data_IF_278903509717
#
_entry.id   IF_278903509717
#
_cell.length_a   1.000
_cell.length_b   1.000
_cell.length_c   1.000
_cell.angle_alpha   90.00
_cell.angle_beta   90.00
_cell.angle_gamma   90.00
#
_symmetry.space_group_name_H-M   'P 1'
#
loop_
_entity.id
_entity.type
_entity.pdbx_description
1 polymer ?
#
# COMPACT_ATOMS: atom_id res chain seq x y z
N UNK A 1 4.72 7.52 29.93
CA UNK A 1 4.65 6.56 28.59
C UNK A 1 5.52 7.39 27.10
N UNK A 2 6.85 6.86 27.35
CA UNK A 2 8.17 7.36 26.38
C UNK A 2 7.78 6.81 25.04
N UNK A 3 7.41 7.58 24.60
CA UNK A 3 7.06 7.69 22.68
C UNK A 3 8.29 6.45 22.64
N UNK A 4 8.45 5.27 21.42
CA UNK A 4 9.08 4.72 21.08
C UNK A 4 9.87 5.37 19.62
N UNK A 5 10.81 6.00 19.88
CA UNK A 5 11.50 6.42 18.37
C UNK A 5 10.92 5.61 17.10
N UNK A 6 10.85 6.36 16.54
CA UNK A 6 10.06 5.87 14.63
C UNK A 6 11.65 4.99 14.46
N UNK A 7 11.36 4.06 13.87
CA UNK A 7 12.61 3.51 13.35
C UNK A 7 13.11 4.28 11.92
N UNK A 8 14.54 5.01 12.43
CA UNK A 8 15.42 5.40 11.92
C UNK A 8 15.31 5.76 10.06
N UNK A 9 15.14 4.93 9.60
CA UNK A 9 14.85 4.97 8.13
C UNK A 9 14.06 5.79 7.12
N UNK A 10 15.03 6.23 5.99
CA UNK A 10 14.79 7.10 5.17
C UNK A 10 13.38 6.84 4.55
N UNK A 11 12.55 7.95 3.99
CA UNK A 11 11.37 7.27 3.80
C UNK A 11 10.97 6.72 2.43
N UNK A 12 12.11 6.87 1.57
CA UNK A 12 11.99 6.63 0.26
C UNK A 12 12.30 4.83 0.49
N UNK A 13 13.50 4.58 1.00
CA UNK A 13 14.09 3.55 1.45
C UNK A 13 12.79 2.17 1.73
N UNK A 14 12.28 2.54 2.28
CA UNK A 14 10.99 2.23 3.26
C UNK A 14 9.49 1.70 1.68
N UNK A 15 9.47 2.91 0.67
CA UNK A 15 8.59 2.94 -0.15
C UNK A 15 9.09 1.94 -0.82
N UNK A 16 10.40 2.02 -1.71
CA UNK A 16 11.46 1.00 -2.14
C UNK A 16 11.10 -0.66 -1.37
N UNK A 17 11.11 -0.76 -0.32
CA UNK A 17 11.19 -1.82 0.35
C UNK A 17 9.52 -2.81 0.17
N UNK A 18 8.64 -1.74 0.35
CA UNK A 18 7.14 -2.06 0.15
C UNK A 18 6.97 -2.59 -1.28
N UNK A 19 7.46 -1.74 -2.30
CA UNK A 19 6.98 -1.74 -3.85
C UNK A 19 8.07 -3.04 -4.15
N UNK A 20 8.98 -3.58 -3.76
CA UNK A 20 10.16 -4.82 -3.74
C UNK A 20 8.96 -6.24 -3.22
N UNK A 21 8.55 -5.70 -1.99
CA UNK A 21 7.85 -6.80 -1.26
C UNK A 21 6.42 -7.23 -2.27
N UNK A 22 5.97 -6.00 -2.59
CA UNK A 22 4.34 -6.14 -3.32
C UNK A 22 5.25 -7.50 -4.79
N UNK A 23 5.95 -6.76 -5.45
CA UNK A 23 6.52 -7.37 -6.68
C UNK A 23 7.08 -8.83 -6.43
N UNK A 24 7.21 -8.88 -5.16
CA UNK A 24 8.18 -10.30 -4.82
C UNK A 24 6.71 -11.63 -4.66
N UNK A 25 5.93 -11.06 -4.11
CA UNK A 25 4.74 -11.94 -4.04
C UNK A 25 3.80 -12.02 -4.77
N UNK A 26 3.30 -11.00 -5.78
CA UNK A 26 3.10 -11.01 -7.19
C UNK A 26 4.22 -12.13 -7.85
N UNK A 27 4.78 -12.61 -8.05
CA UNK A 27 5.58 -13.58 -8.49
C UNK A 27 5.40 -15.02 -8.43
N UNK A 28 4.95 -15.21 -6.83
CA UNK A 28 5.00 -16.32 -6.49
C UNK A 28 3.13 -16.87 -5.74
N UNK A 29 2.85 -17.84 -6.06
CA UNK A 29 1.48 -18.45 -5.91
C UNK A 29 1.66 -20.07 -4.38
N UNK A 30 2.78 -19.96 -4.53
CA UNK A 30 3.08 -21.34 -3.50
C UNK A 30 3.46 -20.59 -2.15
N UNK A 31 2.17 -21.48 -1.52
CA UNK A 31 2.11 -21.38 -0.11
C UNK A 31 3.56 -21.22 0.83
N UNK A 32 4.38 -21.81 0.74
CA UNK A 32 5.61 -22.15 1.30
C UNK A 32 6.17 -20.81 1.53
N UNK A 33 6.43 -19.99 0.37
CA UNK A 33 7.18 -19.33 0.07
C UNK A 33 6.52 -17.55 0.92
N UNK A 34 4.94 -17.76 0.67
CA UNK A 34 4.54 -17.01 0.72
C UNK A 34 4.19 -16.96 2.83
N UNK A 35 4.17 -18.17 2.98
CA UNK A 35 4.42 -18.38 4.76
C UNK A 35 5.49 -18.24 4.93
N UNK A 36 6.80 -17.64 4.25
CA UNK A 36 8.05 -17.36 4.53
C UNK A 36 8.04 -15.52 4.42
N UNK A 37 7.52 -15.17 3.45
CA UNK A 37 6.86 -13.72 3.30
C UNK A 37 6.22 -13.29 4.66
N UNK A 38 5.01 -14.02 5.16
CA UNK A 38 4.18 -14.10 6.15
C UNK A 38 5.61 -13.49 7.61
N UNK A 39 6.37 -14.69 7.54
CA UNK A 39 7.33 -14.48 8.61
C UNK A 39 8.59 -13.11 8.69
N UNK A 40 8.70 -12.89 7.54
CA UNK A 40 9.39 -11.61 7.00
C UNK A 40 8.68 -10.50 7.33
N UNK A 41 7.41 -10.17 7.16
CA UNK A 41 6.52 -9.44 7.68
C UNK A 41 6.62 -9.15 8.68
N UNK A 42 5.88 -10.16 9.54
CA UNK A 42 6.15 -10.01 11.28
C UNK A 42 7.41 -10.00 12.02
N UNK A 43 8.28 -10.04 11.00
CA UNK A 43 9.81 -9.73 11.72
C UNK A 43 9.97 -8.57 11.42
N UNK A 44 9.69 -7.91 10.59
CA UNK A 44 9.87 -6.40 10.46
C UNK A 44 9.04 -5.61 10.80
N UNK A 45 7.89 -6.18 11.36
CA UNK A 45 6.51 -5.42 12.25
C UNK A 45 7.39 -5.51 13.80
N UNK A 46 7.58 -6.57 14.41
CA UNK A 46 8.00 -6.71 15.38
C UNK A 46 9.19 -5.60 15.71
N UNK A 47 10.25 -5.79 14.99
CA UNK A 47 11.50 -4.82 15.11
C UNK A 47 11.40 -3.09 14.76
N UNK A 48 10.62 -3.29 13.94
CA UNK A 48 10.85 -1.48 13.40
C UNK A 48 9.28 -0.89 13.58
N UNK A 49 8.14 -1.90 14.29
CA UNK A 49 6.98 -0.87 14.55
C UNK A 49 7.19 0.17 15.18
N UNK A 50 6.64 1.07 15.14
CA UNK A 50 6.16 2.47 15.68
C UNK A 50 5.08 2.96 16.53
N UNK A 51 4.86 3.81 17.43
CA UNK A 51 3.87 4.24 18.40
C UNK A 51 3.14 5.25 17.35
N UNK A 52 3.31 4.86 15.75
CA UNK A 52 2.44 5.88 15.01
C UNK A 52 0.85 5.81 15.07
N UNK A 53 -0.25 6.77 14.87
CA UNK A 53 -1.20 6.04 15.28
C UNK A 53 -1.72 4.77 13.83
N UNK A 54 -1.06 4.90 13.29
CA UNK A 54 -1.86 3.67 11.65
C UNK A 54 -0.66 2.51 12.29
N UNK A 55 0.28 2.61 13.64
CA UNK A 55 0.90 0.85 14.04
C UNK A 55 -0.22 0.18 14.29
N UNK A 56 -1.26 0.88 15.02
CA UNK A 56 -2.40 -0.23 15.62
C UNK A 56 -3.47 -0.98 14.12
N UNK A 57 -2.82 -0.16 13.32
CA UNK A 57 -3.71 -0.63 11.96
C UNK A 57 -3.74 -2.40 11.59
N UNK A 58 -1.98 -2.95 11.93
CA UNK A 58 -1.69 -4.11 11.57
C UNK A 58 -2.57 -5.01 11.68
N UNK A 59 -3.15 -4.66 13.06
CA UNK A 59 -4.18 -5.64 13.62
C UNK A 59 -5.40 -6.01 13.37
N UNK A 60 -5.36 -4.71 12.60
CA UNK A 60 -6.74 -4.73 11.39
C UNK A 60 -6.93 -5.11 10.41
N UNK A 61 -5.86 -4.74 9.82
CA UNK A 61 -5.26 -5.34 8.03
C UNK A 61 -4.77 -6.96 8.65
N UNK A 62 -4.26 -7.76 9.55
CA UNK A 62 -4.25 -8.89 9.78
C UNK A 62 -5.78 -9.98 9.60
N UNK A 63 -6.37 -8.75 10.83
CA UNK A 63 -7.84 -9.18 10.11
C UNK A 63 -8.85 -9.33 9.33
N UNK A 64 -9.06 -8.19 8.63
CA UNK A 64 -8.82 -7.96 7.34
C UNK A 64 -8.54 -9.07 6.41
N UNK A 65 -7.51 -9.17 6.02
CA UNK A 65 -6.61 -10.40 5.01
C UNK A 65 -7.33 -11.51 5.97
N UNK A 66 -7.29 -12.54 6.93
CA UNK A 66 -7.77 -13.31 7.64
C UNK A 66 -9.34 -13.47 6.59
N UNK A 67 -10.56 -12.62 6.94
CA UNK A 67 -11.55 -12.62 6.55
C UNK A 67 -11.52 -12.47 4.65
N UNK A 68 -10.66 -11.70 4.34
CA UNK A 68 -10.72 -11.89 2.78
C UNK A 68 -10.22 -13.32 2.30
N UNK A 69 -9.33 -14.49 3.34
CA UNK A 69 -8.73 -15.36 2.98
C UNK A 69 -10.01 -16.01 3.06
N UNK A 70 -10.31 -16.28 3.81
CA UNK A 70 -12.22 -17.30 4.49
C UNK A 70 -13.02 -16.89 2.92
N UNK A 71 -13.29 -15.16 2.75
CA UNK A 71 -13.71 -15.32 1.74
C UNK A 71 -13.56 -15.62 0.45
N UNK A 72 -12.30 -16.01 0.40
CA UNK A 72 -11.45 -16.46 -1.42
C UNK A 72 -11.76 -17.96 -1.07
N UNK A 73 -11.74 -18.77 -0.23
CA UNK A 73 -12.29 -20.34 -0.17
C UNK A 73 -13.84 -20.90 -0.06
N UNK A 74 -14.67 -19.87 0.56
CA UNK A 74 -16.12 -19.25 0.62
C UNK A 74 -15.85 -19.35 -1.47
N UNK A 75 -15.64 -18.36 -1.92
CA UNK A 75 -15.55 -17.73 -3.27
C UNK A 75 -15.41 -18.85 -4.02
N UNK A 76 -14.50 -19.74 -4.14
CA UNK A 76 -14.06 -21.29 -4.77
C UNK A 76 -14.82 -22.23 -4.70
N UNK A 77 -15.71 -22.12 -3.89
CA UNK A 77 -16.13 -23.31 -3.33
C UNK A 77 -17.79 -22.88 -4.38
N UNK A 78 -18.32 -21.85 -4.16
CA UNK A 78 -19.44 -21.10 -4.92
C UNK A 78 -19.25 -21.39 -6.10
N UNK A 79 -18.15 -21.01 -7.24
CA UNK A 79 -17.91 -21.04 -8.13
C UNK A 79 -17.43 -21.82 -9.11
N UNK A 80 -17.47 -23.68 -8.05
CA UNK A 80 -16.99 -25.09 -8.64
C UNK A 80 -17.09 -25.26 -9.75
N UNK A 81 -18.49 -24.84 -10.85
CA UNK A 81 -18.24 -25.12 -11.73
C UNK A 81 -17.37 -24.93 -13.02
N UNK A 82 -16.29 -23.91 -12.67
CA UNK A 82 -15.02 -23.28 -13.80
C UNK A 82 -13.53 -24.41 -13.66
N UNK A 83 -13.08 -24.51 -12.31
CA UNK A 83 -12.28 -26.04 -12.66
C UNK A 83 -12.83 -27.08 -11.91
N UNK A 84 -12.20 -28.18 -13.09
CA UNK A 84 -12.46 -29.39 -12.44
C UNK A 84 -11.07 -30.16 -12.19
N UNK A 85 -11.04 -30.26 -10.54
CA UNK A 85 -10.37 -31.30 -10.06
C UNK A 85 -10.38 -32.57 -10.22
N UNK A 86 -9.40 -33.50 -10.07
CA UNK A 86 -9.72 -35.22 -10.30
C UNK A 86 -10.28 -35.85 -8.75
N UNK A 87 -9.94 -35.07 -7.63
CA UNK A 87 -10.42 -35.26 -6.54
C UNK A 87 -11.82 -34.82 -6.08
N UNK A 88 -13.14 -35.37 -6.41
CA UNK A 88 -14.12 -34.89 -6.05
C UNK A 88 -14.52 -35.33 -4.51
N UNK A 89 -14.83 -33.98 -3.51
CA UNK A 89 -15.29 -34.20 -2.34
C UNK A 89 -16.98 -33.82 -2.45
N UNK A 90 -17.60 -32.88 -2.99
CA UNK A 90 -18.74 -32.81 -2.92
C UNK A 90 -19.31 -32.78 -4.11
N UNK A 91 -20.87 -32.77 -4.86
CA UNK A 91 -21.50 -32.47 -5.88
C UNK A 91 -22.57 -31.52 -5.52
N UNK A 92 -22.66 -30.11 -6.19
CA UNK A 92 -23.58 -29.41 -5.20
C UNK A 92 -24.87 -29.15 -6.70
N UNK A 93 -25.92 -29.42 -7.06
CA UNK A 93 -26.66 -29.05 -8.06
C UNK A 93 -26.10 -27.41 -8.55
N UNK A 94 -25.88 -27.44 -9.96
CA UNK A 94 -25.55 -25.90 -10.71
C UNK A 94 -27.41 -25.67 -10.66
N UNK A 95 -27.04 -24.27 -10.43
CA UNK A 95 -27.83 -23.37 -10.52
C UNK A 95 -26.94 -22.01 -11.89
N UNK A 96 -27.70 -21.97 -12.69
CA UNK A 96 -27.08 -20.90 -13.81
C UNK A 96 -27.57 -19.57 -13.29
N UNK A 97 -27.00 -18.71 -12.79
CA UNK A 97 -27.31 -17.50 -12.50
C UNK A 97 -28.13 -16.04 -14.26
N UNK A 98 -29.46 -15.41 -14.03
CA UNK A 98 -29.69 -14.84 -15.40
C UNK A 98 -28.58 -13.92 -15.94
N UNK A 99 -28.70 -13.71 -17.31
CA UNK A 99 -27.84 -12.85 -17.53
C UNK A 99 -26.94 -11.62 -17.56
N UNK A 100 -27.91 -11.27 -16.31
CA UNK A 100 -27.83 -9.61 -15.84
C UNK A 100 -26.67 -9.56 -14.93
N UNK A 101 -26.75 -11.10 -14.06
CA UNK A 101 -25.32 -11.03 -12.98
C UNK A 101 -24.51 -11.54 -13.70
N UNK A 102 -23.69 -11.64 -15.21
CA UNK A 102 -23.04 -12.01 -15.59
C UNK A 102 -23.30 -13.83 -16.09
N UNK A 103 -23.81 -14.62 -15.55
CA UNK A 103 -24.32 -15.81 -16.31
C UNK A 103 -23.16 -16.27 -15.50
N UNK A 104 -22.58 -16.43 -13.80
CA UNK A 104 -22.44 -17.14 -13.61
C UNK A 104 -22.94 -18.52 -13.14
N UNK A 105 -22.36 -19.47 -13.11
CA UNK A 105 -22.53 -20.98 -12.56
C UNK A 105 -22.55 -21.09 -11.23
N UNK A 106 -23.64 -21.44 -10.51
CA UNK A 106 -23.15 -21.60 -9.22
C UNK A 106 -23.39 -23.08 -8.39
N UNK A 107 -22.54 -23.56 -7.63
CA UNK A 107 -22.53 -25.04 -7.47
C UNK A 107 -21.41 -25.66 -8.41
N UNK A 108 -21.46 -26.88 -8.42
CA UNK A 108 -20.64 -27.73 -9.24
C UNK A 108 -20.06 -28.86 -8.81
N UNK A 109 -18.96 -29.55 -9.09
CA UNK A 109 -18.19 -30.43 -8.27
C UNK A 109 -17.17 -29.36 -7.99
N UNK A 110 -17.27 -29.43 -5.91
CA UNK A 110 -16.15 -29.45 -5.42
C UNK A 110 -15.34 -30.06 -5.36
N UNK A 111 -13.72 -30.02 -5.96
CA UNK A 111 -12.66 -30.85 -5.95
C UNK A 111 -11.56 -29.85 -4.50
N UNK A 112 -10.55 -30.95 -3.88
CA UNK A 112 -9.75 -30.33 -3.00
C UNK A 112 -8.85 -29.76 -3.70
N UNK A 113 -8.51 -30.05 -5.05
CA UNK A 113 -7.50 -28.64 -5.64
C UNK A 113 -8.42 -27.50 -5.69
N UNK A 114 -9.54 -27.67 -6.21
CA UNK A 114 -10.30 -25.91 -6.02
C UNK A 114 -10.19 -25.39 -4.53
N UNK A 115 -10.45 -25.90 -3.31
CA UNK A 115 -10.01 -25.87 -2.04
C UNK A 115 -8.58 -25.00 -1.41
N UNK A 116 -7.72 -26.11 -2.30
CA UNK A 116 -6.78 -25.43 -2.31
C UNK A 116 -5.65 -24.54 -3.23
N UNK A 117 -6.52 -24.29 -4.31
CA UNK A 117 -6.22 -23.41 -5.05
C UNK A 117 -6.85 -21.81 -4.73
N UNK A 118 -8.04 -22.01 -3.89
CA UNK A 118 -8.58 -20.59 -3.30
C UNK A 118 -8.03 -20.12 -2.53
N UNK A 119 -7.06 -21.44 -0.92
CA UNK A 119 -6.77 -20.96 0.15
C UNK A 119 -5.21 -20.27 -0.66
N UNK A 120 -4.51 -20.66 -1.51
CA UNK A 120 -3.48 -20.16 -2.04
C UNK A 120 -3.56 -18.67 -2.47
N UNK A 121 -4.43 -18.46 -3.12
CA UNK A 121 -4.84 -17.37 -3.70
C UNK A 121 -5.02 -16.18 -2.71
N UNK A 122 -5.93 -16.90 -1.61
CA UNK A 122 -6.47 -15.63 -0.62
C UNK A 122 -5.14 -15.53 0.36
N UNK A 123 -4.12 -16.79 0.65
CA UNK A 123 -3.25 -16.37 1.13
C UNK A 123 -2.27 -15.57 0.63
N UNK A 124 -1.95 -15.62 -0.48
CA UNK A 124 -1.33 -14.02 -1.83
C UNK A 124 -1.79 -13.18 -1.20
N UNK A 125 -3.10 -12.76 -1.22
CA UNK A 125 -3.60 -11.71 -0.62
C UNK A 125 -3.89 -11.34 1.07
N UNK A 126 -3.86 -11.89 1.34
CA UNK A 126 -3.64 -12.21 2.83
C UNK A 126 -1.78 -11.35 3.40
N UNK A 127 -0.87 -12.14 2.63
CA UNK A 127 0.42 -11.56 2.32
C UNK A 127 0.37 -10.21 2.16
N UNK A 128 -0.28 -10.19 0.96
CA UNK A 128 0.06 -8.44 0.23
C UNK A 128 -0.53 -7.67 1.57
N UNK A 129 -1.65 -8.27 1.84
CA UNK A 129 -1.80 -6.71 3.36
C UNK A 129 -1.35 -6.58 4.37
N UNK A 130 -0.41 -8.17 5.26
CA UNK A 130 0.31 -8.07 5.84
C UNK A 130 1.88 -7.30 5.93
N UNK A 131 2.62 -7.47 4.65
CA UNK A 131 3.57 -6.33 3.93
C UNK A 131 3.21 -4.65 4.34
N UNK A 132 1.87 -4.53 3.54
CA UNK A 132 1.35 -2.99 3.75
C UNK A 132 1.32 -2.80 5.12
N UNK A 133 -0.06 -3.58 5.60
CA UNK A 133 0.54 -3.28 7.19
C UNK A 133 1.46 -3.30 8.02
N UNK A 134 2.81 -3.75 7.65
CA UNK A 134 3.98 -3.93 8.06
C UNK A 134 4.54 -2.36 8.05
N UNK A 135 4.32 -1.81 6.83
CA UNK A 135 4.88 -0.89 5.81
C UNK A 135 4.25 0.27 6.81
N UNK A 136 3.39 0.08 6.79
CA UNK A 136 2.27 1.33 7.32
C UNK A 136 2.18 1.66 9.30
N UNK A 137 2.91 0.34 9.52
CA UNK A 137 3.60 0.90 11.47
C UNK A 137 4.58 1.31 10.77
N UNK A 138 5.54 1.13 10.07
CA UNK A 138 6.90 1.28 10.33
C UNK A 138 7.57 2.43 9.95
N UNK A 139 6.71 3.03 9.28
CA UNK A 139 6.97 4.64 8.35
C UNK A 139 6.07 5.53 8.92
N UNK A 140 7.15 6.99 9.27
CA UNK A 140 6.46 8.11 9.39
C UNK A 140 5.71 8.70 8.43
N UNK A 141 4.50 8.62 8.34
CA UNK A 141 4.02 9.44 7.25
C UNK A 141 3.49 10.67 6.78
N UNK A 142 3.90 11.23 8.14
CA UNK A 142 4.08 12.77 7.81
C UNK A 142 5.57 13.42 7.05
N UNK A 143 6.45 12.27 7.48
CA UNK A 143 7.83 12.56 6.69
C UNK A 143 7.71 12.31 5.04
N UNK A 144 7.04 11.44 5.05
CA UNK A 144 6.08 10.55 3.56
C UNK A 144 5.94 12.04 2.52
N UNK A 145 4.75 12.60 3.66
CA UNK A 145 3.92 13.76 2.72
C UNK A 145 4.87 15.03 2.70
N UNK A 146 5.74 14.93 3.05
CA UNK A 146 6.99 16.17 3.18
C UNK A 146 7.42 16.17 1.82
N UNK A 147 7.66 14.82 1.33
CA UNK A 147 8.11 14.68 0.20
C UNK A 147 7.82 14.46 -1.13
N UNK A 148 6.44 14.77 -0.59
CA UNK A 148 5.60 15.13 -1.69
C UNK A 148 6.11 15.90 -3.08
N UNK A 149 5.93 15.49 -4.52
CA UNK A 149 5.84 16.37 -5.59
C UNK A 149 5.39 17.76 -5.89
N UNK A 150 6.13 18.20 -6.62
CA UNK A 150 5.72 19.50 -6.40
C UNK A 150 4.02 19.82 -7.16
N UNK A 151 4.01 19.15 -7.93
CA UNK A 151 2.79 18.89 -8.88
C UNK A 151 1.37 18.88 -7.68
N UNK A 152 2.09 17.48 -6.25
CA UNK A 152 0.95 17.81 -5.09
C UNK A 152 1.56 18.94 -4.00
N UNK A 153 2.00 20.23 -4.24
CA UNK A 153 2.79 21.22 -3.50
C UNK A 153 1.32 21.35 -2.79
N UNK A 154 0.69 21.72 -2.70
CA UNK A 154 -0.77 22.26 -3.08
C UNK A 154 -1.93 21.20 -2.47
N UNK A 155 -1.95 19.97 -2.85
CA UNK A 155 -2.24 18.84 -2.71
C UNK A 155 -2.00 18.53 -0.98
N UNK A 156 -0.71 18.87 -0.91
CA UNK A 156 -0.03 18.15 0.10
C UNK A 156 -0.03 18.84 0.98
N UNK A 157 -0.30 20.52 1.42
CA UNK A 157 -0.46 21.71 1.83
C UNK A 157 -1.91 20.98 2.76
N UNK A 158 -2.70 21.06 1.54
CA UNK A 158 -4.23 20.70 2.23
C UNK A 158 -4.62 19.71 3.06
N UNK A 159 -3.86 18.40 2.25
CA UNK A 159 -3.95 17.52 3.39
C UNK A 159 -3.00 17.58 4.58
N UNK A 160 -1.64 18.74 4.57
CA UNK A 160 -1.14 18.29 6.11
C UNK A 160 -1.84 19.34 6.87
N UNK A 161 -2.67 20.32 6.31
CA UNK A 161 -3.54 21.30 7.12
C UNK A 161 -4.25 20.47 7.12
N UNK A 162 -5.62 19.54 6.76
CA UNK A 162 -6.79 18.85 7.05
C UNK A 162 -6.49 17.65 8.20
N UNK A 163 -5.06 16.84 8.12
CA UNK A 163 -4.65 16.36 8.99
C UNK A 163 -4.62 16.53 10.10
N UNK A 164 -3.85 18.16 10.12
CA UNK A 164 -3.61 18.70 11.94
C UNK A 164 -5.03 19.15 12.11
N UNK A 165 -5.64 19.45 11.58
CA UNK A 165 -7.10 20.24 12.15
C UNK A 165 -8.17 18.65 12.52
N UNK A 166 -7.91 17.41 12.06
CA UNK A 166 -8.96 16.14 12.86
C UNK A 166 -8.59 16.32 14.05
N UNK A 167 -7.59 16.23 14.74
CA UNK A 167 -7.79 16.18 15.80
C UNK A 167 -8.70 17.25 16.97
N UNK A 168 -8.25 18.50 16.68
CA UNK A 168 -8.98 19.66 17.24
C UNK A 168 -10.03 20.04 16.92
N UNK A 169 -10.72 19.47 15.49
CA UNK A 169 -12.32 19.06 15.18
C UNK A 169 -12.73 18.38 16.22
N UNK A 170 -11.88 17.32 16.12
CA UNK A 170 -12.78 16.11 17.11
C UNK A 170 -12.79 16.79 18.76
N UNK A 171 -12.00 17.52 19.03
CA UNK A 171 -11.97 17.82 20.46
C UNK A 171 -13.30 18.98 20.71
N UNK A 172 -12.87 20.35 19.35
CA UNK A 172 -14.43 20.78 19.51
C UNK A 172 -15.72 20.24 19.46
N UNK A 173 -15.70 18.72 18.58
CA UNK A 173 -17.03 18.58 18.43
C UNK A 173 -17.86 18.11 19.79
N UNK A 174 -16.20 17.58 20.99
CA UNK A 174 -16.49 16.54 22.24
C UNK A 174 -17.24 18.23 23.03
N UNK A 175 -16.35 19.53 22.80
CA UNK A 175 -16.92 20.21 23.81
C UNK A 175 -18.29 21.20 23.06
N UNK A 176 -18.58 21.21 21.67
CA UNK A 176 -19.90 21.56 21.45
C UNK A 176 -21.27 20.40 21.92
N UNK A 177 -20.63 19.28 22.06
CA UNK A 177 -21.42 18.60 21.91
C UNK A 177 -22.00 18.31 24.28
N UNK A 178 -21.27 18.36 24.03
CA UNK A 178 -21.02 18.69 26.03
C UNK A 178 -21.84 19.64 25.81
N UNK A 179 -21.74 21.21 25.30
CA UNK A 179 -22.34 22.38 25.63
C UNK A 179 -24.11 22.53 25.42
N UNK A 180 -24.29 21.48 24.59
CA UNK A 180 -25.35 21.29 23.67
C UNK A 180 -26.50 20.43 25.02
N UNK A 181 -25.61 19.69 25.95
CA UNK A 181 -26.41 18.62 26.76
C UNK A 181 -26.65 19.33 27.64
N UNK A 182 -25.81 20.75 28.45
CA UNK A 182 -26.01 21.16 29.21
C UNK A 182 -27.16 22.59 29.07
N UNK A 183 -27.30 22.72 27.89
CA UNK A 183 -28.59 23.06 26.75
C UNK A 183 -29.64 22.23 27.15
N UNK A 184 -29.94 21.07 27.37
CA UNK A 184 -31.17 20.24 27.76
C UNK A 184 -31.04 19.66 26.08
N UNK A 185 -29.92 19.64 25.30
CA UNK A 185 -30.27 19.05 24.21
C UNK A 185 -30.32 17.36 24.14
N UNK A 186 -31.07 16.45 23.70
CA UNK A 186 -31.18 14.99 23.94
C UNK A 186 -30.90 14.46 22.17
N UNK A 187 -29.74 14.01 21.84
CA UNK A 187 -29.75 13.22 20.67
C UNK A 187 -30.04 11.65 20.72
N UNK A 188 -31.16 12.16 19.84
CA UNK A 188 -31.47 10.97 19.74
C UNK A 188 -31.88 10.60 17.78
N UNK A 189 -31.26 11.17 17.06
CA UNK A 189 -30.99 10.72 15.79
C UNK A 189 -30.24 11.43 14.74
N UNK A 190 -30.35 11.87 13.49
CA UNK A 190 -29.83 12.29 12.50
C UNK A 190 -29.82 13.79 12.53
N UNK A 191 -31.25 14.00 12.36
CA UNK A 191 -31.33 15.35 12.53
C UNK A 191 -31.08 16.44 14.08
N UNK A 192 -30.56 15.37 14.91
CA UNK A 192 -30.22 16.30 16.61
C UNK A 192 -29.22 16.79 16.17
N UNK A 193 -28.36 16.64 14.72
CA UNK A 193 -26.93 16.58 14.25
C UNK A 193 -26.85 18.16 13.95
N UNK A 194 -27.26 18.60 13.48
CA UNK A 194 -27.43 19.82 13.21
C UNK A 194 -27.13 20.84 14.08
N UNK A 195 -27.64 21.23 15.24
CA UNK A 195 -26.57 21.48 16.15
C UNK A 195 -25.66 22.02 16.70
N UNK A 196 -25.21 20.78 16.42
CA UNK A 196 -23.74 20.31 16.45
C UNK A 196 -22.66 20.97 15.20
N UNK A 197 -23.07 20.63 13.95
CA UNK A 197 -22.92 20.81 12.73
C UNK A 197 -22.56 22.37 12.10
N UNK A 198 -23.63 22.84 12.40
CA UNK A 198 -23.47 24.21 12.40
C UNK A 198 -22.78 25.28 13.37
N UNK A 199 -22.11 25.34 14.10
CA UNK A 199 -21.05 25.66 15.24
C UNK A 199 -19.85 24.94 15.11
N UNK A 200 -19.89 23.79 14.70
CA UNK A 200 -18.40 23.13 13.68
C UNK A 200 -18.19 23.53 12.84
N UNK A 201 -18.93 24.06 11.80
CA UNK A 201 -18.48 24.07 10.40
C UNK A 201 -18.08 26.11 10.68
N UNK A 202 -18.78 27.11 11.03
CA UNK A 202 -18.43 28.26 11.48
C UNK A 202 -17.24 28.28 12.41
N UNK A 203 -17.00 27.54 13.33
CA UNK A 203 -15.41 27.58 14.03
C UNK A 203 -14.54 27.69 13.15
N UNK A 204 -14.85 26.35 12.35
CA UNK A 204 -14.01 25.52 10.94
C UNK A 204 -13.51 27.24 10.20
N UNK A 205 -14.41 27.71 9.57
CA UNK A 205 -14.15 28.47 8.65
C UNK A 205 -13.48 29.45 8.86
N UNK A 206 -13.91 30.17 9.98
CA UNK A 206 -13.58 31.29 11.30
C UNK A 206 -11.80 31.23 11.05
N UNK A 207 -11.58 29.99 11.71
CA UNK A 207 -9.88 29.41 11.94
C UNK A 207 -9.50 29.35 10.68
N UNK A 208 -10.06 28.75 8.98
CA UNK A 208 -9.36 28.46 8.04
C UNK A 208 -9.27 29.99 7.08
N UNK A 209 -9.99 31.03 7.83
CA UNK A 209 -9.90 32.37 7.21
C UNK A 209 -8.26 32.83 7.96
N UNK A 210 -8.58 32.45 9.46
CA UNK A 210 -7.34 32.73 10.18
C UNK A 210 -6.06 32.56 9.41
N UNK A 211 -5.74 31.16 9.25
CA UNK A 211 -4.75 30.48 8.85
C UNK A 211 -4.67 31.08 7.28
N UNK A 212 -5.10 31.15 6.63
CA UNK A 212 -5.18 31.52 5.43
C UNK A 212 -4.54 33.21 5.45
N UNK A 213 -4.99 34.21 6.52
CA UNK A 213 -4.60 35.37 6.74
C UNK A 213 -3.37 35.48 7.29
N UNK A 214 -2.74 34.58 8.39
CA UNK A 214 -1.40 34.29 8.68
C UNK A 214 -0.58 33.87 7.11
N UNK A 215 -0.96 32.94 6.74
CA UNK A 215 0.30 32.15 5.36
C UNK A 215 0.23 33.56 4.44
N UNK A 216 -0.89 33.98 4.23
CA UNK A 216 -0.58 35.37 3.01
C UNK A 216 0.46 36.78 3.99
N UNK A 217 0.31 36.69 4.92
CA UNK A 217 1.48 37.50 6.29
C UNK A 217 2.52 36.70 5.86
N UNK A 218 2.57 35.74 6.09
CA UNK A 218 4.16 35.03 5.66
C UNK A 218 4.67 34.62 4.18
N UNK A 219 3.96 35.49 3.33
CA UNK A 219 4.27 35.43 1.82
C UNK A 219 3.68 33.91 1.70
N UNK A 220 3.38 33.22 1.71
CA UNK A 220 2.56 31.87 1.07
C UNK A 220 1.76 32.19 -0.27
N UNK A 221 2.18 31.58 -1.21
CA UNK A 221 1.00 31.82 -2.60
C UNK A 221 1.64 32.78 -3.51
N UNK A 222 2.86 33.49 -2.84
CA UNK A 222 3.52 34.75 -3.94
C UNK A 222 4.97 33.43 -4.85
N UNK A 223 4.73 33.42 -6.04
CA UNK A 223 4.76 33.16 -6.89
C UNK A 223 6.35 34.35 -6.99
N UNK A 224 7.31 33.89 -6.48
CA UNK A 224 8.61 35.23 -6.65
C UNK A 224 8.88 35.26 -8.25
N UNK A 225 8.63 34.18 -9.24
CA UNK A 225 9.07 34.79 -10.56
C UNK A 225 7.69 34.27 -11.39
N UNK A 226 7.23 35.17 -12.15
CA UNK A 226 6.00 35.18 -13.38
C UNK A 226 6.87 34.93 -14.45
N UNK A 227 8.14 33.65 -14.41
CA UNK A 227 8.65 33.47 -15.61
C UNK A 227 8.57 32.63 -16.35
N UNK A 228 7.11 32.65 -17.78
CA UNK A 228 6.37 31.34 -18.44
C UNK A 228 7.52 30.79 -18.51
N UNK A 229 8.45 30.39 -18.91
CA UNK A 229 9.62 29.31 -19.16
C UNK A 229 9.35 28.18 -17.50
N UNK A 230 9.46 28.74 -16.12
CA UNK A 230 9.20 27.98 -15.15
C UNK A 230 7.90 27.27 -15.18
N UNK A 231 6.50 27.64 -15.60
CA UNK A 231 5.55 27.27 -16.07
C UNK A 231 5.45 26.35 -16.58
N UNK A 232 6.26 26.51 -18.10
CA UNK A 232 5.95 25.65 -18.95
C UNK A 232 6.83 24.09 -18.23
N UNK A 233 7.93 24.55 -17.67
CA UNK A 233 8.49 23.66 -17.62
C UNK A 233 7.95 22.37 -15.88
N UNK A 234 7.36 23.31 -15.64
CA UNK A 234 6.51 22.58 -14.22
C UNK A 234 4.89 21.89 -15.03
N UNK A 235 4.39 22.52 -15.77
CA UNK A 235 3.74 21.45 -16.47
C UNK A 235 4.05 20.64 -17.78
N UNK A 236 5.33 20.58 -18.31
CA UNK A 236 5.93 19.58 -18.51
C UNK A 236 6.34 18.22 -17.42
N UNK A 237 6.89 18.97 -16.09
CA UNK A 237 7.04 17.60 -15.13
C UNK A 237 6.05 16.72 -14.81
N UNK A 238 4.42 17.96 -14.87
CA UNK A 238 3.45 17.51 -14.10
C UNK A 238 2.87 15.97 -15.20
N UNK A 239 3.20 16.41 -16.57
CA UNK A 239 2.79 15.24 -17.92
C UNK A 239 3.62 14.32 -17.45
N UNK A 240 4.79 14.17 -17.32
CA UNK A 240 5.65 13.27 -16.89
C UNK A 240 5.87 12.35 -15.41
N UNK A 241 5.02 13.02 -14.91
CA UNK A 241 4.89 12.46 -13.74
C UNK A 241 3.70 11.52 -13.78
N UNK A 242 2.42 11.86 -14.55
CA UNK A 242 0.98 11.42 -14.97
C UNK A 242 1.12 10.43 -15.68
N UNK A 243 2.04 10.32 -16.87
CA UNK A 243 2.65 9.54 -17.85
C UNK A 243 3.00 8.19 -17.11
N UNK A 244 3.69 8.58 -16.24
CA UNK A 244 4.45 7.92 -15.55
C UNK A 244 3.58 6.80 -14.07
N UNK A 245 2.77 7.61 -13.67
CA UNK A 245 1.52 7.31 -13.12
C UNK A 245 0.50 5.76 -13.42
N UNK A 246 0.62 6.63 -14.45
CA UNK A 246 -0.82 6.04 -15.75
C UNK A 246 0.33 4.65 -16.29
N UNK A 247 1.66 4.48 -16.76
CA UNK A 247 2.15 3.14 -16.81
C UNK A 247 2.64 2.27 -15.54
N UNK A 248 2.46 3.12 -14.95
CA UNK A 248 2.51 2.06 -13.33
C UNK A 248 1.33 1.35 -13.37
N UNK A 249 0.21 1.92 -13.52
CA UNK A 249 -1.29 1.28 -13.11
C UNK A 249 -1.46 0.48 -14.00
N UNK A 250 -1.20 0.89 -15.75
CA UNK A 250 -1.43 -0.64 -17.09
C UNK A 250 -0.02 -1.31 -16.67
N UNK A 251 1.13 -1.06 -16.40
CA UNK A 251 1.70 -2.23 -15.90
C UNK A 251 1.43 -3.35 -14.67
N UNK A 252 1.06 -2.84 -13.69
CA UNK A 252 0.02 -3.36 -12.98
C UNK A 252 -0.82 -4.28 -12.81
N UNK A 253 -1.64 -3.77 -13.97
CA UNK A 253 -3.11 -4.28 -14.59
C UNK A 253 -2.16 -5.55 -15.40
N UNK A 254 -1.46 -5.24 -16.21
CA UNK A 254 -0.96 -6.26 -17.14
C UNK A 254 -0.50 -7.42 -16.49
N UNK A 255 0.55 -6.98 -15.43
CA UNK A 255 1.33 -8.05 -14.58
C UNK A 255 0.15 -8.76 -13.92
N UNK A 256 -0.69 -8.42 -13.31
CA UNK A 256 -1.77 -9.11 -12.23
C UNK A 256 -2.71 -10.08 -13.03
N UNK A 257 -3.11 -9.87 -14.11
CA UNK A 257 -4.15 -10.31 -14.96
C UNK A 257 -3.61 -11.39 -16.01
N UNK A 258 -2.59 -11.20 -16.44
CA UNK A 258 -2.20 -12.24 -17.31
C UNK A 258 -1.24 -13.03 -16.88
N UNK A 259 -1.36 -14.78 -17.74
CA UNK A 259 -0.51 -15.43 -16.94
C UNK A 259 0.75 -15.16 -16.84
N UNK A 260 1.83 -15.87 -16.20
CA UNK A 260 3.04 -15.27 -16.05
C UNK A 260 3.64 -15.93 -17.04
N UNK A 261 4.63 -15.20 -18.36
CA UNK A 261 5.55 -15.90 -19.37
C UNK A 261 4.44 -15.74 -20.39
N UNK A 262 3.62 -15.15 -20.45
CA UNK A 262 2.35 -14.50 -21.71
C UNK A 262 3.59 -13.25 -22.11
N UNK A 263 3.91 -12.89 -23.74
CA UNK A 263 4.07 -11.67 -23.75
C UNK A 263 3.80 -10.70 -23.00
N UNK A 264 2.12 -10.59 -23.08
CA UNK A 264 2.03 -9.24 -22.43
C UNK A 264 2.05 -9.21 -20.83
N UNK A 265 2.37 -10.35 -20.16
CA UNK A 265 2.76 -10.44 -19.15
C UNK A 265 4.08 -9.15 -18.59
N UNK A 266 5.20 -10.01 -20.00
CA UNK A 266 6.37 -8.88 -20.26
C UNK A 266 6.31 -7.39 -20.60
N UNK A 267 5.29 -7.15 -21.23
CA UNK A 267 4.95 -5.82 -21.48
C UNK A 267 4.57 -4.98 -20.38
N UNK A 268 3.31 -5.70 -19.79
CA UNK A 268 3.34 -5.22 -17.81
C UNK A 268 4.22 -5.05 -17.29
N UNK A 269 5.37 -5.61 -17.01
CA UNK A 269 6.50 -5.65 -16.55
C UNK A 269 7.50 -4.07 -17.08
N UNK A 270 7.70 -4.38 -17.88
CA UNK A 270 8.38 -3.24 -19.34
C UNK A 270 8.01 -1.83 -19.00
N UNK A 271 6.35 -2.02 -19.39
CA UNK A 271 5.31 -0.47 -18.34
C UNK A 271 5.73 -0.31 -17.01
N UNK A 272 5.97 -1.28 -16.09
CA UNK A 272 6.06 -1.08 -14.76
C UNK A 272 7.54 -0.24 -14.41
N UNK A 273 8.60 -1.17 -14.80
CA UNK A 273 9.88 -0.18 -14.68
C UNK A 273 10.06 1.03 -15.15
N UNK A 274 9.47 1.09 -16.46
CA UNK A 274 9.57 2.55 -17.45
C UNK A 274 8.72 3.39 -16.69
N UNK A 275 7.50 2.89 -15.74
CA UNK A 275 6.66 3.96 -15.10
C UNK A 275 7.59 4.52 -13.43
N UNK A 276 8.42 3.63 -13.46
CA UNK A 276 9.26 3.90 -12.00
C UNK A 276 10.20 4.60 -12.23
N UNK A 277 10.74 4.52 -13.64
CA UNK A 277 11.66 5.48 -14.19
C UNK A 277 11.70 7.00 -14.78
N UNK A 278 10.51 6.71 -14.97
CA UNK A 278 9.75 8.17 -15.00
C UNK A 278 9.46 8.76 -14.01
N UNK A 279 8.67 7.88 -12.76
CA UNK A 279 8.36 8.89 -11.84
C UNK A 279 9.73 9.13 -11.16
N UNK A 280 10.74 8.21 -10.80
CA UNK A 280 11.81 8.72 -10.18
C UNK A 280 12.66 10.20 -10.73
N UNK A 281 12.15 10.12 -12.19
CA UNK A 281 13.50 11.12 -12.99
C UNK A 281 12.43 12.29 -13.09
N UNK A 282 11.16 12.39 -12.95
CA UNK A 282 10.30 13.84 -12.56
C UNK A 282 10.81 13.88 -11.01
N UNK A 283 10.85 13.17 -10.17
CA UNK A 283 10.81 13.16 -8.79
C UNK A 283 12.28 14.39 -8.33
N UNK A 284 13.30 13.71 -9.29
CA UNK A 284 14.61 13.99 -9.32
C UNK A 284 15.28 15.97 -9.95
N UNK A 285 14.56 15.87 -10.92
CA UNK A 285 14.39 17.18 -12.25
C UNK A 285 13.63 17.92 -11.25
N UNK A 286 12.41 17.83 -10.78
CA UNK A 286 11.60 18.86 -9.75
C UNK A 286 12.29 19.17 -8.49
N UNK A 287 13.15 17.84 -7.65
CA UNK A 287 13.66 18.68 -6.87
C UNK A 287 14.74 20.04 -7.06
N UNK A 288 15.54 18.82 -8.29
CA UNK A 288 16.70 19.83 -8.60
C UNK A 288 16.93 21.61 -8.77
N UNK A 289 15.31 22.06 -9.07
CA UNK A 289 14.80 22.98 -9.74
C UNK A 289 14.17 24.29 -8.67
N UNK A 290 14.20 23.96 -7.54
CA UNK A 290 13.58 24.65 -6.33
C UNK A 290 14.99 24.62 -5.63
N UNK A 291 15.73 26.03 -5.25
CA UNK A 291 16.55 26.54 -4.00
C UNK A 291 15.58 26.06 -3.00
N UNK A 292 15.01 25.15 -2.29
CA UNK A 292 14.53 25.01 -1.50
C UNK A 292 15.43 25.09 0.22
N UNK A 293 14.97 26.20 0.92
CA UNK A 293 15.53 26.01 1.85
C UNK A 293 14.94 24.88 2.86
N UNK A 294 15.86 23.57 2.60
CA UNK A 294 14.80 22.57 4.00
C UNK A 294 15.66 22.49 5.47
N UNK A 295 15.16 22.89 6.23
CA UNK A 295 15.23 23.17 7.40
C UNK A 295 15.92 22.24 8.32
N UNK A 296 15.20 20.34 7.68
CA UNK A 296 16.16 19.21 8.04
C UNK A 296 16.17 18.22 6.77
N UNK A 297 17.22 18.39 5.92
CA UNK A 297 17.37 17.15 4.92
C UNK A 297 18.05 15.98 5.35
N UNK A 298 16.72 14.85 5.26
CA UNK A 298 17.20 13.49 5.83
C UNK A 298 18.64 13.13 5.01
N UNK A 299 19.41 12.72 5.77
CA UNK A 299 20.14 12.53 5.02
C UNK A 299 20.32 10.86 5.05
N UNK A 300 20.60 10.34 3.53
CA UNK A 300 20.61 8.71 3.20
C UNK A 300 21.85 8.63 4.11
N UNK A 301 21.48 7.08 4.74
CA UNK A 301 22.60 6.17 5.81
C UNK A 301 22.42 4.88 4.47
N UNK A 302 24.00 4.13 4.98
CA UNK A 302 24.86 3.54 4.45
C UNK A 302 23.36 1.77 4.59
N UNK A 303 22.90 2.16 5.33
CA UNK A 303 21.66 0.99 6.07
C UNK A 303 20.54 1.44 5.07
N UNK A 304 19.81 2.13 4.61
CA UNK A 304 18.96 2.66 3.79
C UNK A 304 19.26 1.98 2.29
N UNK A 305 20.90 2.88 1.73
CA UNK A 305 20.64 2.33 0.22
C UNK A 305 20.85 0.89 0.67
N UNK A 306 21.22 -0.09 1.35
CA UNK A 306 21.47 -1.33 1.65
C UNK A 306 19.99 -1.87 1.48
N UNK A 307 19.04 -1.71 1.92
CA UNK A 307 17.67 -1.54 2.45
C UNK A 307 16.66 -1.76 0.83
N UNK A 308 17.41 -0.24 0.03
CA UNK A 308 16.68 -0.25 -1.19
C UNK A 308 17.02 -1.43 -1.83
N UNK A 309 18.51 -1.17 -1.85
CA UNK A 309 18.75 -2.47 -3.23
C UNK A 309 18.16 -3.90 -2.78
N UNK A 310 18.18 -4.27 -1.71
CA UNK A 310 17.71 -5.05 -1.30
C UNK A 310 16.38 -5.57 -1.79
N UNK A 311 15.79 -4.63 -1.55
CA UNK A 311 14.48 -4.41 -2.03
C UNK A 311 13.98 -4.76 -3.77
N UNK A 312 15.32 -3.91 -4.54
CA UNK A 312 14.75 -4.43 -6.04
C UNK A 312 15.61 -5.49 -5.99
N UNK A 313 16.27 -6.12 -5.49
CA UNK A 313 17.58 -7.58 -5.87
C UNK A 313 16.39 -8.55 -5.79
N UNK A 314 15.36 -8.32 -4.57
CA UNK A 314 14.64 -9.57 -4.74
C UNK A 314 13.75 -10.29 -5.17
N UNK A 315 12.85 -9.39 -6.00
CA UNK A 315 12.11 -9.49 -6.87
C UNK A 315 12.54 -9.56 -8.57
N UNK A 316 13.86 -8.90 -8.60
CA UNK A 316 14.80 -9.24 -9.67
C UNK A 316 15.46 -11.09 -9.83
N UNK A 317 15.77 -11.32 -8.28
CA UNK A 317 16.16 -12.60 -8.35
C UNK A 317 15.58 -13.80 -8.66
N UNK A 318 14.16 -13.12 -8.16
CA UNK A 318 13.08 -14.30 -8.58
C UNK A 318 12.82 -14.36 -9.57
N UNK A 319 13.26 -13.28 -10.54
CA UNK A 319 12.67 -13.18 -12.36
C UNK A 319 13.78 -13.76 -13.10
N UNK A 320 15.36 -13.70 -12.70
CA UNK A 320 16.05 -14.39 -12.97
C UNK A 320 16.18 -16.16 -12.85
N UNK A 321 15.52 -16.31 -11.91
CA UNK A 321 15.40 -17.74 -10.85
C UNK A 321 14.16 -18.27 -11.96
N UNK A 322 13.11 -17.46 -12.54
CA UNK A 322 12.13 -18.09 -13.00
C UNK A 322 12.70 -18.03 -14.23
N UNK A 323 13.29 -17.14 -15.18
CA UNK A 323 14.53 -17.00 -16.65
C UNK A 323 14.92 -18.67 -16.64
N UNK A 324 15.86 -18.95 -15.94
CA UNK A 324 16.59 -20.35 -15.50
C UNK A 324 15.85 -21.35 -15.86
N UNK A 325 14.55 -21.08 -15.02
CA UNK A 325 13.69 -22.73 -15.02
C UNK A 325 13.33 -22.98 -13.95
N UNK A 326 12.99 -22.15 -12.76
CA UNK A 326 12.68 -22.28 -11.38
C UNK A 326 10.91 -21.91 -11.36
N UNK A 327 10.58 -23.10 -11.18
CA UNK A 327 9.08 -23.11 -10.73
C UNK A 327 8.76 -22.17 -9.66
N UNK A 328 8.44 -20.83 -9.86
CA UNK A 328 7.68 -20.18 -8.85
C UNK A 328 6.64 -20.04 -8.32
N UNK A 329 5.33 -20.86 -9.26
CA UNK A 329 3.85 -21.09 -9.50
C UNK A 329 4.20 -22.29 -8.66
N UNK A 330 2.73 -22.76 -7.86
CA UNK A 330 2.20 -23.99 -7.35
C UNK A 330 0.93 -24.31 -8.32
N UNK A 331 1.09 -25.78 -9.45
CA UNK A 331 0.60 -26.30 -9.70
C UNK A 331 -0.58 -26.91 -9.05
N UNK A 332 -1.84 -26.56 -8.82
CA UNK A 332 -3.02 -27.30 -8.20
C UNK A 332 -3.28 -28.62 -8.66
N UNK A 333 -3.71 -28.02 -10.08
CA UNK A 333 -4.09 -28.92 -10.94
C UNK A 333 -3.07 -29.95 -11.78
N UNK A 334 -3.72 -31.23 -12.50
CA UNK A 334 -4.92 -31.88 -12.16
C UNK A 334 -5.37 -32.24 -11.40
N UNK A 335 -4.35 -32.59 -10.09
CA UNK A 335 -3.80 -33.14 -8.68
C UNK A 335 -3.44 -32.15 -7.58
N UNK A 336 -3.30 -32.48 -6.49
CA UNK A 336 -2.97 -31.41 -5.49
C UNK A 336 -1.64 -32.40 -4.77
N UNK A 337 -0.29 -31.64 -5.53
CA UNK A 337 0.81 -32.20 -5.74
C UNK A 337 1.23 -31.45 -3.81
N UNK A 338 2.41 -32.09 -3.39
CA UNK A 338 3.12 -30.89 -2.26
C UNK A 338 3.82 -30.17 -3.07
N UNK A 339 3.64 -28.47 -1.96
CA UNK A 339 4.60 -27.80 -2.89
C UNK A 339 5.92 -27.69 -2.88
N UNK A 340 6.37 -27.10 -4.60
CA UNK A 340 8.07 -27.40 -4.87
C UNK A 340 8.50 -26.44 -3.73
N UNK A 341 9.64 -26.63 -3.20
CA UNK A 341 10.39 -25.82 -2.30
C UNK A 341 11.98 -25.77 -2.69
N UNK A 342 12.16 -24.84 -3.19
CA UNK A 342 14.13 -24.98 -3.87
C UNK A 342 14.38 -23.74 -2.50
N UNK A 343 15.52 -24.39 -2.44
CA UNK A 343 15.95 -23.13 -1.33
C UNK A 343 16.93 -22.31 -1.90
N UNK A 344 17.05 -22.17 -3.19
CA UNK A 344 17.68 -20.92 -3.75
C UNK A 344 16.49 -19.56 -3.90
N UNK A 345 14.97 -19.99 -4.21
CA UNK A 345 14.26 -19.13 -4.06
C UNK A 345 14.04 -18.89 -2.57
N UNK A 346 14.65 -19.18 -1.06
CA UNK A 346 14.02 -18.42 -0.10
C UNK A 346 15.23 -17.44 0.02
N UNK A 347 16.02 -17.32 -0.41
CA UNK A 347 17.47 -16.35 -0.22
C UNK A 347 16.72 -14.97 -0.69
N UNK A 348 16.22 -14.42 -1.86
CA UNK A 348 15.51 -13.40 -2.32
C UNK A 348 14.61 -13.17 -1.60
N UNK A 349 13.79 -13.75 -0.64
CA UNK A 349 12.50 -14.01 0.07
C UNK A 349 12.96 -13.38 1.32
N UNK A 350 14.08 -13.67 1.99
CA UNK A 350 14.48 -13.64 3.24
C UNK A 350 15.96 -12.25 2.89
N UNK A 351 15.88 -11.60 2.08
CA UNK A 351 16.94 -10.38 1.78
C UNK A 351 15.81 -9.33 2.24
N UNK A 352 14.29 -9.65 2.11
CA UNK A 352 13.50 -8.80 2.42
C UNK A 352 13.33 -8.33 3.78
N UNK A 353 13.76 -9.33 4.82
CA UNK A 353 13.87 -9.10 6.17
C UNK A 353 15.37 -8.04 6.49
N UNK A 354 16.16 -7.38 5.96
CA UNK A 354 16.97 -6.30 6.40
C UNK A 354 16.78 -4.95 6.61
N UNK A 355 15.23 -4.58 6.49
CA UNK A 355 15.21 -3.61 7.94
C UNK A 355 14.95 -3.88 9.34
N UNK A 356 14.25 -4.99 9.05
CA UNK A 356 13.94 -6.01 10.84
C UNK A 356 15.75 -6.00 11.38
N UNK A 357 16.73 -6.70 10.73
CA UNK A 357 18.17 -6.81 11.16
C UNK A 357 18.68 -5.11 11.10
N UNK A 358 18.90 -4.43 10.30
CA UNK A 358 19.62 -3.36 10.07
C UNK A 358 19.06 -2.16 11.19
N UNK A 359 18.13 -2.28 10.91
CA UNK A 359 17.19 -1.14 11.74
C UNK A 359 16.90 -1.28 13.68
N UNK A 360 17.00 -3.07 13.72
CA UNK A 360 16.83 -3.56 15.26
C UNK A 360 17.50 -3.61 16.12
N UNK A 361 19.16 -2.92 15.57
CA UNK A 361 20.31 -3.03 16.21
C UNK A 361 19.82 -1.14 17.08
N UNK A 362 19.29 -0.20 16.36
CA UNK A 362 19.43 1.22 16.60
C UNK A 362 18.25 1.21 17.66
N UNK A 363 17.68 0.36 18.23
CA UNK A 363 16.42 0.15 19.48
C UNK A 363 17.35 0.24 20.79
N UNK A 364 18.31 -0.58 20.67
CA UNK A 364 18.93 -0.56 21.61
C UNK A 364 20.50 0.23 22.12
N UNK A 365 20.63 1.16 21.48
CA UNK A 365 21.77 2.62 21.69
C UNK A 365 20.86 3.81 21.82
#
# INVERSE_FOLDING_TARGET
>A
MIARPWAGGHSVAWLMWVGGAMATVTQTDNPLYLALLWGVALLVWTACAGDGPLASAFGLLVRLGGFIFVMHIVFSVITAGFLRGETVLLMLPTRTLPRLLGGLQLGGIISLEQLVYGAARGLRLWTLLLLVGAFNACVNHYRLLRRSPRFLFQAGLVITIGLAFVPQTVLRLRAIREAQRLRGHRFRGWRDALPLFVPLLSGGLERALHLAEAMEARGYGRTLNHDPQSARMARREQWLALGGVMLLMLGCFGFLFYPSGSGQSRIGLGALLVGVVLIGAGWWRAGAALGRSTYRRERWTTNDLVVGLLAIVAPLGLLLLQYSGVTLTYRVFPRVGLPPFEPLVAVPLILLAAPAVLWAHRKKA
#
